data_IF_980474631315
#
_entry.id   IF_980474631315
#
_cell.length_a   1.000
_cell.length_b   1.000
_cell.length_c   1.000
_cell.angle_alpha   90.00
_cell.angle_beta   90.00
_cell.angle_gamma   90.00
#
_symmetry.space_group_name_H-M   'P 1'
#
loop_
_entity.id
_entity.type
_entity.pdbx_description
1 polymer ?
#
# COMPACT_ATOMS: atom_id res chain seq x y z
N UNK A 1 15.03 -25.10 -13.29
CA UNK A 1 14.08 -24.43 -14.17
C UNK A 1 14.07 -22.90 -14.44
N UNK A 2 14.37 -22.39 -15.47
CA UNK A 2 14.77 -21.16 -15.74
C UNK A 2 13.23 -20.02 -15.52
N UNK A 3 13.07 -19.55 -14.61
CA UNK A 3 12.18 -18.31 -14.22
C UNK A 3 12.16 -17.49 -15.80
N UNK A 4 11.56 -17.99 -16.64
CA UNK A 4 11.41 -17.13 -18.41
C UNK A 4 9.88 -16.05 -18.07
N UNK A 5 10.17 -15.26 -18.86
CA UNK A 5 8.85 -13.89 -18.60
C UNK A 5 8.24 -15.02 -20.33
N UNK A 6 7.00 -14.87 -19.81
CA UNK A 6 5.69 -15.38 -21.35
C UNK A 6 5.79 -14.52 -22.20
N UNK A 7 5.84 -14.82 -23.15
CA UNK A 7 5.04 -14.22 -24.24
C UNK A 7 4.30 -12.92 -24.08
N UNK A 8 4.72 -11.86 -24.01
CA UNK A 8 3.35 -10.70 -24.37
C UNK A 8 3.96 -9.66 -25.65
N UNK A 9 2.93 -8.80 -26.10
CA UNK A 9 2.95 -7.71 -27.00
C UNK A 9 3.34 -6.34 -25.82
N UNK A 10 4.47 -5.74 -26.40
CA UNK A 10 4.88 -4.53 -25.33
C UNK A 10 3.90 -2.75 -26.26
N UNK A 11 3.11 -2.71 -25.96
CA UNK A 11 2.64 -1.51 -26.11
C UNK A 11 3.58 -0.10 -25.56
N UNK A 12 3.73 0.44 -26.14
CA UNK A 12 4.99 1.93 -25.52
C UNK A 12 4.15 3.43 -26.19
N UNK A 13 2.75 3.54 -25.64
CA UNK A 13 2.38 5.39 -26.12
C UNK A 13 2.90 6.22 -25.33
N UNK A 14 3.05 7.68 -25.42
CA UNK A 14 3.70 9.00 -25.42
C UNK A 14 2.50 9.66 -24.35
N UNK A 15 1.54 9.45 -24.70
CA UNK A 15 0.30 10.08 -23.99
C UNK A 15 -0.46 9.16 -22.77
N UNK A 16 -1.32 9.79 -21.90
CA UNK A 16 -2.30 9.10 -21.13
C UNK A 16 -3.74 8.90 -22.17
N UNK A 17 -3.64 10.04 -23.29
CA UNK A 17 -4.94 9.59 -23.93
C UNK A 17 -4.79 8.62 -25.08
N UNK A 18 -3.60 8.30 -25.60
CA UNK A 18 -2.98 7.04 -26.16
C UNK A 18 -2.76 5.92 -25.35
N UNK A 19 -2.93 5.84 -24.20
CA UNK A 19 -2.48 4.83 -23.14
C UNK A 19 -4.00 3.94 -22.90
N UNK A 20 -4.71 4.86 -23.05
CA UNK A 20 -6.38 5.03 -22.34
C UNK A 20 -6.97 4.18 -23.72
N UNK A 21 -7.20 4.93 -24.87
CA UNK A 21 -7.30 4.02 -26.58
C UNK A 21 -7.00 2.98 -26.29
N UNK A 22 -5.85 2.86 -26.41
CA UNK A 22 -5.08 0.88 -25.83
C UNK A 22 -5.63 0.23 -25.19
N UNK A 23 -6.04 0.46 -24.19
CA UNK A 23 -6.86 -0.49 -22.85
C UNK A 23 -8.03 -0.49 -23.18
N UNK A 24 -8.54 0.65 -23.66
CA UNK A 24 -10.34 0.64 -24.45
C UNK A 24 -10.05 -0.98 -25.53
N UNK A 25 -8.87 -0.74 -26.28
CA UNK A 25 -9.24 -1.97 -27.61
C UNK A 25 -8.45 -2.88 -27.11
N UNK A 26 -7.79 -3.31 -26.36
CA UNK A 26 -6.95 -4.54 -26.10
C UNK A 26 -8.12 -5.51 -24.60
N UNK A 27 -9.21 -4.70 -24.27
CA UNK A 27 -10.32 -5.13 -23.14
C UNK A 27 -9.32 -5.45 -22.10
N UNK A 28 -9.84 -6.94 -21.81
CA UNK A 28 -9.08 -7.41 -20.16
C UNK A 28 -8.12 -7.93 -20.46
N UNK A 29 -7.19 -8.29 -21.78
CA UNK A 29 -6.34 -8.74 -21.81
C UNK A 29 -4.59 -8.12 -22.09
N UNK A 30 -4.77 -7.15 -20.50
CA UNK A 30 -3.93 -6.27 -20.36
C UNK A 30 -3.20 -6.16 -19.19
N UNK A 31 -1.81 -5.44 -18.93
CA UNK A 31 -1.03 -4.94 -17.81
C UNK A 31 -1.05 -3.59 -17.86
N UNK A 32 -0.64 -2.90 -17.25
CA UNK A 32 -0.13 -1.85 -17.31
C UNK A 32 1.02 -1.99 -16.22
N UNK A 33 2.62 -1.20 -17.30
CA UNK A 33 4.06 -1.25 -16.67
C UNK A 33 4.57 -0.21 -16.91
N UNK A 34 4.72 0.06 -15.28
CA UNK A 34 5.52 1.28 -15.02
C UNK A 34 7.05 1.02 -14.79
N UNK A 35 7.84 1.21 -13.70
CA UNK A 35 8.62 0.49 -13.30
C UNK A 35 9.28 -0.87 -13.71
N UNK A 36 8.13 -1.83 -13.86
CA UNK A 36 8.37 -3.50 -13.90
C UNK A 36 9.09 -4.32 -13.07
N UNK A 37 9.03 -3.51 -12.11
CA UNK A 37 9.99 -4.14 -10.85
C UNK A 37 9.02 -4.89 -9.77
N UNK A 38 7.85 -4.81 -9.57
CA UNK A 38 6.62 -5.90 -9.38
C UNK A 38 6.31 -6.71 -10.21
N UNK A 39 5.82 -6.15 -11.82
CA UNK A 39 4.88 -7.11 -12.21
C UNK A 39 5.59 -7.86 -12.74
N UNK A 40 6.91 -7.44 -13.74
CA UNK A 40 7.62 -8.84 -14.14
C UNK A 40 8.37 -10.43 -13.40
N UNK A 41 8.63 -9.55 -12.09
CA UNK A 41 8.49 -10.62 -11.09
C UNK A 41 7.21 -11.86 -10.95
N UNK A 42 6.76 -11.04 -10.83
CA UNK A 42 5.43 -11.98 -10.37
C UNK A 42 5.28 -12.74 -12.02
N UNK A 43 4.92 -12.25 -13.43
CA UNK A 43 5.29 -12.81 -14.74
C UNK A 43 6.03 -14.15 -14.37
N UNK A 44 7.22 -14.09 -14.28
CA UNK A 44 8.37 -15.03 -14.12
C UNK A 44 7.91 -16.32 -13.19
N UNK A 45 7.27 -15.82 -12.16
CA UNK A 45 6.33 -17.19 -11.36
C UNK A 45 5.32 -17.52 -12.15
N UNK A 46 4.80 -16.95 -13.11
CA UNK A 46 3.94 -17.54 -13.69
C UNK A 46 2.51 -17.03 -12.92
N UNK A 47 2.47 -15.80 -12.41
CA UNK A 47 1.42 -15.47 -11.64
C UNK A 47 0.55 -14.07 -12.25
N UNK A 48 -0.46 -14.30 -12.95
CA UNK A 48 -1.42 -13.15 -13.93
C UNK A 48 -0.83 -12.79 -14.85
N UNK A 49 -0.49 -13.60 -15.87
CA UNK A 49 0.53 -12.94 -17.12
C UNK A 49 -0.63 -12.76 -17.98
N UNK A 50 -0.91 -11.58 -18.69
CA UNK A 50 -1.31 -10.80 -19.71
C UNK A 50 -1.00 -11.44 -20.95
N UNK A 51 -1.01 -11.49 -22.21
CA UNK A 51 -1.05 -11.35 -23.78
C UNK A 51 -0.51 -10.37 -24.29
N UNK A 52 -0.81 -8.78 -23.13
CA UNK A 52 -0.47 -7.80 -23.75
C UNK A 52 0.19 -6.98 -22.57
N UNK A 53 1.12 -5.84 -22.75
CA UNK A 53 1.54 -4.99 -21.93
C UNK A 53 1.49 -3.26 -22.37
N UNK A 54 0.88 -2.49 -21.47
CA UNK A 54 1.08 -1.63 -21.70
C UNK A 54 1.83 -0.77 -21.12
N UNK A 55 3.39 -0.32 -21.56
CA UNK A 55 4.13 0.61 -21.16
C UNK A 55 3.92 2.01 -20.86
N UNK A 56 3.98 2.25 -19.69
CA UNK A 56 3.64 4.05 -19.46
C UNK A 56 5.05 4.89 -19.26
N UNK A 57 6.19 4.23 -19.58
CA UNK A 57 7.43 4.56 -19.03
C UNK A 57 7.57 6.06 -20.18
N UNK A 58 6.98 6.07 -21.65
CA UNK A 58 6.98 7.28 -21.80
C UNK A 58 6.01 8.34 -22.01
N UNK A 59 5.05 8.27 -20.89
CA UNK A 59 4.06 9.16 -20.96
C UNK A 59 4.71 10.14 -19.92
N UNK A 60 4.61 11.32 -20.42
CA UNK A 60 5.22 12.25 -20.02
C UNK A 60 4.38 13.08 -18.63
N UNK A 61 3.19 13.36 -18.92
CA UNK A 61 2.14 13.74 -17.80
C UNK A 61 2.22 13.22 -16.51
N UNK A 62 2.90 11.67 -16.48
CA UNK A 62 3.30 10.95 -15.23
C UNK A 62 4.16 11.10 -14.38
N UNK A 63 4.99 12.19 -14.91
CA UNK A 63 6.93 12.62 -14.40
C UNK A 63 6.56 13.98 -13.76
N UNK A 64 5.65 14.77 -13.60
CA UNK A 64 5.59 15.62 -12.80
C UNK A 64 5.89 15.73 -11.36
N UNK A 65 6.91 16.87 -10.65
CA UNK A 65 6.80 16.65 -9.30
C UNK A 65 6.52 18.20 -8.63
N UNK A 66 5.57 18.51 -7.57
CA UNK A 66 5.76 19.73 -7.15
C UNK A 66 5.51 18.94 -5.91
N UNK A 67 5.19 20.43 -4.95
CA UNK A 67 5.27 20.06 -3.15
C UNK A 67 3.60 20.08 -2.98
N UNK A 68 2.63 19.66 -3.65
CA UNK A 68 1.49 18.97 -3.72
C UNK A 68 1.42 18.01 -4.57
N UNK A 69 2.19 18.01 -5.36
CA UNK A 69 1.40 16.57 -6.58
C UNK A 69 2.68 16.27 -7.16
N UNK A 70 2.57 14.87 -7.04
CA UNK A 70 3.56 13.73 -7.38
C UNK A 70 2.73 13.13 -8.70
N UNK A 71 3.51 12.70 -10.09
CA UNK A 71 3.06 11.80 -10.51
C UNK A 71 3.72 10.27 -10.20
N UNK A 72 2.41 9.55 -10.87
CA UNK A 72 2.68 8.41 -10.21
C UNK A 72 4.22 7.23 -11.30
N UNK A 73 4.45 7.97 -12.08
CA UNK A 73 5.57 7.45 -12.98
C UNK A 73 6.74 8.34 -12.63
N UNK A 74 6.61 9.26 -11.71
CA UNK A 74 7.86 9.57 -10.86
C UNK A 74 9.04 8.74 -10.24
N UNK A 75 9.61 7.90 -10.38
CA UNK A 75 11.16 7.03 -9.85
C UNK A 75 10.92 7.54 -8.44
N UNK A 76 11.01 6.34 -7.63
CA UNK A 76 11.37 6.11 -6.22
C UNK A 76 12.84 6.66 -6.31
N UNK A 77 13.60 7.16 -6.94
CA UNK A 77 15.22 7.75 -7.03
C UNK A 77 15.27 8.90 -6.97
N UNK A 78 14.38 9.56 -7.57
CA UNK A 78 13.54 11.09 -7.44
C UNK A 78 13.18 11.45 -6.28
N UNK A 79 11.97 10.71 -6.06
CA UNK A 79 11.54 11.44 -5.07
C UNK A 79 12.50 11.40 -3.83
N UNK A 80 13.30 10.26 -3.38
CA UNK A 80 14.06 9.94 -2.43
C UNK A 80 15.16 11.49 -2.30
N UNK A 81 15.71 12.13 -3.34
CA UNK A 81 16.21 12.86 -4.03
C UNK A 81 15.71 14.65 -3.91
N UNK A 82 14.45 14.29 -3.72
CA UNK A 82 13.46 15.55 -3.82
C UNK A 82 13.38 16.43 -2.65
N UNK A 83 13.93 18.05 -3.18
CA UNK A 83 13.81 19.15 -1.89
C UNK A 83 12.12 19.62 -2.02
N UNK A 84 11.19 19.65 -3.27
CA UNK A 84 10.10 19.85 -3.01
C UNK A 84 8.78 19.57 -2.34
N UNK A 85 9.16 18.05 -2.30
CA UNK A 85 8.11 17.06 -1.23
C UNK A 85 8.29 17.01 0.02
N UNK A 86 7.62 16.44 0.95
CA UNK A 86 7.99 16.78 2.69
C UNK A 86 9.05 15.51 3.24
N UNK A 87 9.96 16.29 3.36
CA UNK A 87 11.14 14.86 4.14
C UNK A 87 10.81 13.62 4.35
N UNK A 88 9.83 13.70 4.93
CA UNK A 88 9.00 12.22 5.40
C UNK A 88 8.63 11.31 4.25
N UNK A 89 8.65 11.65 3.37
CA UNK A 89 7.69 10.81 1.92
C UNK A 89 9.11 10.49 0.93
N UNK A 90 10.11 11.65 1.06
CA UNK A 90 11.77 11.31 0.45
C UNK A 90 12.71 10.10 1.12
N UNK A 91 12.35 10.09 2.91
CA UNK A 91 12.77 9.51 3.57
C UNK A 91 12.00 7.79 3.16
N UNK A 92 10.55 7.94 3.45
CA UNK A 92 9.92 6.51 3.08
C UNK A 92 10.65 6.25 1.56
N UNK A 93 10.49 6.69 0.86
CA UNK A 93 11.29 6.48 -0.99
C UNK A 93 12.66 5.73 -0.46
N UNK A 94 13.15 6.23 0.34
CA UNK A 94 14.69 5.86 0.69
C UNK A 94 14.97 4.38 1.10
N UNK A 95 13.80 4.23 1.66
CA UNK A 95 13.77 2.70 2.74
C UNK A 95 13.18 2.06 1.56
N UNK A 96 13.07 1.96 0.57
CA UNK A 96 12.24 0.94 -0.69
C UNK A 96 13.33 0.37 -1.15
N UNK A 97 13.38 -0.88 -1.54
CA UNK A 97 14.57 -1.66 -2.07
C UNK A 97 15.83 -1.50 -2.14
N UNK A 98 16.34 -1.43 -2.96
CA UNK A 98 17.85 -0.78 -3.38
C UNK A 98 17.62 0.05 -4.34
N UNK A 99 18.97 0.85 -4.04
CA UNK A 99 19.49 2.06 -5.05
C UNK A 99 18.73 1.80 -6.37
N UNK A 100 19.56 0.56 -6.85
CA UNK A 100 19.35 0.22 -8.55
C UNK A 100 17.85 -0.19 -8.68
N UNK A 101 16.91 -0.85 -7.70
CA UNK A 101 15.45 -1.37 -8.37
C UNK A 101 14.40 0.33 -7.86
N UNK A 102 15.29 1.30 -7.22
CA UNK A 102 14.30 2.78 -6.75
C UNK A 102 14.74 3.60 -8.39
N UNK A 103 16.03 3.27 -9.02
CA UNK A 103 16.01 4.18 -10.56
C UNK A 103 14.81 3.56 -11.34
N UNK A 104 14.02 2.60 -11.49
CA UNK A 104 12.91 1.90 -12.38
C UNK A 104 11.87 2.28 -11.49
N UNK A 105 11.47 1.81 -9.89
CA UNK A 105 10.38 1.49 -9.54
C UNK A 105 10.00 2.93 -9.19
N UNK A 106 8.51 3.31 -9.25
CA UNK A 106 7.90 4.31 -9.29
C UNK A 106 6.78 4.74 -8.39
N UNK A 107 6.79 5.97 -7.93
CA UNK A 107 5.61 6.23 -6.93
C UNK A 107 4.40 5.29 -7.26
N UNK A 108 3.48 5.55 -8.77
CA UNK A 108 2.28 4.77 -8.86
C UNK A 108 2.56 3.11 -8.71
N UNK A 109 3.82 2.62 -9.46
CA UNK A 109 4.08 0.82 -9.35
C UNK A 109 4.23 0.87 -7.23
N UNK A 110 4.67 1.54 -6.82
CA UNK A 110 4.72 1.19 -5.32
C UNK A 110 3.49 1.17 -4.32
N UNK A 111 2.60 2.16 -4.92
CA UNK A 111 1.11 2.45 -4.45
C UNK A 111 0.34 1.30 -4.70
N UNK A 112 0.22 1.23 -6.18
CA UNK A 112 -0.47 -0.08 -6.59
C UNK A 112 0.16 -1.77 -6.75
N UNK A 113 1.30 -1.92 -6.20
CA UNK A 113 2.17 -3.12 -6.02
C UNK A 113 1.43 -4.57 -5.94
N UNK A 114 1.73 -5.26 -6.09
CA UNK A 114 0.50 -6.47 -5.97
C UNK A 114 0.68 -6.70 -4.48
N UNK A 115 -0.65 -7.66 -3.71
CA UNK A 115 -0.18 -7.71 -2.22
C UNK A 115 0.74 -9.26 -2.04
N UNK A 116 0.69 -9.10 -0.99
CA UNK A 116 2.21 -10.04 -1.25
C UNK A 116 1.57 -11.27 0.40
N UNK A 117 1.61 -12.62 0.43
CA UNK A 117 1.57 -13.59 0.93
C UNK A 117 1.96 -15.12 0.47
N UNK A 118 2.53 -15.36 1.38
CA UNK A 118 3.43 -16.90 1.34
C UNK A 118 2.99 -17.75 0.58
N UNK A 119 1.99 -17.96 0.65
CA UNK A 119 1.46 -18.81 -0.41
C UNK A 119 1.28 -18.30 -2.15
N UNK A 120 1.32 -17.51 -2.21
CA UNK A 120 0.93 -16.41 -3.36
C UNK A 120 2.33 -16.03 -4.22
N UNK A 121 3.19 -15.55 -3.73
CA UNK A 121 4.69 -15.43 -4.09
C UNK A 121 5.50 -16.18 -4.06
N UNK A 122 4.91 -17.62 -4.80
CA UNK A 122 5.69 -18.54 -4.70
C UNK A 122 5.93 -18.95 -6.51
N UNK A 123 6.96 -20.17 -6.19
CA UNK A 123 6.98 -20.85 -8.23
C UNK A 123 5.72 -21.85 -8.09
N UNK A 124 5.51 -21.45 -9.09
CA UNK A 124 4.56 -22.81 -9.58
C UNK A 124 4.37 -23.54 -9.00
N UNK A 125 5.16 -24.27 -9.16
CA UNK A 125 5.54 -25.80 -8.66
C UNK A 125 5.37 -26.10 -7.33
N UNK A 126 5.51 -24.79 -6.44
CA UNK A 126 5.10 -24.42 -5.37
C UNK A 126 3.69 -24.23 -4.85
N UNK A 127 3.21 -23.63 -5.71
CA UNK A 127 1.57 -23.21 -5.69
C UNK A 127 0.81 -24.59 -5.49
N UNK A 128 1.62 -24.79 -7.16
CA UNK A 128 0.50 -26.63 -7.15
C UNK A 128 0.74 -27.22 -6.63
N UNK A 129 2.24 -27.81 -5.54
CA UNK A 129 2.32 -28.63 -4.71
C UNK A 129 1.09 -28.45 -3.50
N UNK A 130 0.95 -27.28 -2.89
CA UNK A 130 0.21 -27.05 -2.19
C UNK A 130 -1.68 -26.89 -2.59
N UNK A 131 -1.82 -27.15 -3.60
CA UNK A 131 -3.25 -27.22 -4.14
C UNK A 131 -3.40 -26.05 -4.80
N UNK A 132 -2.76 -24.83 -5.10
CA UNK A 132 -3.29 -23.53 -5.22
C UNK A 132 -3.57 -22.54 -4.20
N UNK A 133 -3.79 -21.57 -4.24
CA UNK A 133 -4.68 -20.34 -3.41
C UNK A 133 -5.96 -19.84 -4.23
N UNK A 134 -6.90 -19.30 -3.14
CA UNK A 134 -7.83 -18.19 -3.87
C UNK A 134 -7.75 -17.04 -4.38
N UNK A 135 -6.39 -16.70 -4.69
CA UNK A 135 -5.84 -15.50 -5.76
C UNK A 135 -5.30 -16.12 -6.90
N UNK A 136 -4.81 -17.40 -6.74
CA UNK A 136 -3.72 -17.91 -8.07
C UNK A 136 -4.68 -19.46 -8.28
N UNK A 137 -5.56 -19.65 -9.18
CA UNK A 137 -5.92 -21.10 -9.79
C UNK A 137 -6.34 -21.92 -8.62
N UNK A 138 -6.73 -21.84 -7.49
CA UNK A 138 -7.44 -22.75 -6.29
C UNK A 138 -8.48 -22.16 -5.80
N UNK A 139 -9.34 -22.43 -4.77
CA UNK A 139 -10.41 -22.38 -4.12
C UNK A 139 -10.37 -21.77 -2.99
N UNK A 140 -8.90 -22.01 -2.17
CA UNK A 140 -9.04 -22.39 -0.30
C UNK A 140 -8.05 -20.80 -0.27
N UNK A 141 -8.42 -20.06 0.93
CA UNK A 141 -6.97 -19.03 1.38
C UNK A 141 -6.13 -20.33 2.35
N UNK A 142 -5.21 -19.87 2.88
CA UNK A 142 -4.32 -20.92 3.37
C UNK A 142 -4.00 -20.15 4.75
N UNK A 143 -4.28 -18.77 4.44
CA UNK A 143 -3.81 -18.00 5.94
C UNK A 143 -5.42 -17.85 6.85
N UNK A 144 -6.22 -17.93 5.96
CA UNK A 144 -7.78 -18.08 6.88
C UNK A 144 -8.00 -19.21 7.85
N UNK A 145 -8.60 -19.35 8.87
CA UNK A 145 -8.56 -20.48 9.18
C UNK A 145 -10.25 -21.43 8.94
N UNK A 146 -9.67 -22.64 8.48
CA UNK A 146 -10.39 -23.58 7.28
C UNK A 146 -11.70 -23.82 8.78
N UNK A 147 -12.87 -24.45 7.76
CA UNK A 147 -13.58 -25.13 8.82
C UNK A 147 -14.26 -25.81 7.97
N UNK A 148 -14.84 -27.27 8.90
CA UNK A 148 -15.31 -28.50 8.10
C UNK A 148 -16.43 -28.74 7.39
N UNK A 149 -16.85 -28.54 6.20
CA UNK A 149 -18.22 -28.46 6.13
C UNK A 149 -18.28 -29.85 5.15
N UNK A 150 -19.34 -30.65 5.07
CA UNK A 150 -20.03 -31.85 4.34
C UNK A 150 -18.85 -32.66 4.42
N UNK A 151 -17.53 -32.95 5.43
CA UNK A 151 -16.40 -33.65 5.25
C UNK A 151 -15.14 -33.28 4.50
N UNK A 152 -15.25 -31.78 4.35
CA UNK A 152 -14.45 -31.06 3.12
C UNK A 152 -13.75 -30.00 3.92
N UNK A 153 -12.77 -29.93 3.73
CA UNK A 153 -11.89 -28.50 4.74
C UNK A 153 -12.33 -27.30 3.70
N UNK A 154 -12.97 -26.46 3.96
CA UNK A 154 -13.08 -25.48 3.32
C UNK A 154 -12.83 -23.82 3.90
N UNK A 155 -12.36 -22.71 3.14
CA UNK A 155 -11.83 -21.50 3.59
C UNK A 155 -13.48 -20.79 4.33
N UNK A 156 -12.80 -20.00 5.44
CA UNK A 156 -14.28 -19.29 5.94
C UNK A 156 -14.45 -17.78 5.25
N UNK A 157 -13.85 -17.37 4.67
CA UNK A 157 -13.56 -16.57 3.45
C UNK A 157 -13.61 -16.68 2.19
N UNK A 158 -14.48 -15.85 1.38
CA UNK A 158 -13.90 -15.47 -0.46
C UNK A 158 -13.35 -14.90 -0.50
N UNK A 159 -12.98 -14.23 0.32
CA UNK A 159 -12.16 -12.76 0.28
C UNK A 159 -10.45 -12.95 0.63
N UNK A 160 -9.61 -12.75 -0.61
CA UNK A 160 -8.12 -13.13 -0.19
C UNK A 160 -7.56 -11.80 0.73
N UNK A 161 -6.58 -12.13 1.71
CA UNK A 161 -6.19 -11.35 3.03
C UNK A 161 -5.01 -11.28 2.24
N UNK A 162 -4.20 -11.56 1.46
CA UNK A 162 -2.65 -10.98 0.70
C UNK A 162 -2.51 -9.72 1.28
N UNK A 163 -1.54 -9.59 2.18
CA UNK A 163 -1.04 -8.39 2.47
C UNK A 163 -0.48 -6.51 1.56
N UNK A 164 -1.45 -6.05 1.53
CA UNK A 164 -0.32 -4.28 0.80
C UNK A 164 1.06 -4.17 1.59
N UNK A 165 1.34 -4.26 0.93
CA UNK A 165 2.90 -4.12 1.20
C UNK A 165 3.72 -3.06 0.51
N UNK A 166 3.00 -1.52 0.70
CA UNK A 166 3.83 -0.51 0.53
C UNK A 166 4.56 0.53 1.37
N UNK A 167 5.77 0.40 0.96
CA UNK A 167 6.40 1.72 2.35
C UNK A 167 5.65 3.08 1.95
N UNK A 168 5.49 3.57 1.11
CA UNK A 168 4.78 4.93 0.59
C UNK A 168 3.63 5.29 1.29
N UNK A 169 2.37 4.08 0.55
CA UNK A 169 1.21 4.13 1.11
C UNK A 169 0.36 4.54 2.59
N UNK A 170 1.22 4.08 3.68
CA UNK A 170 0.35 4.51 4.95
C UNK A 170 0.87 5.75 5.43
N UNK A 171 2.12 5.89 4.71
CA UNK A 171 3.04 7.68 5.08
C UNK A 171 1.83 8.82 3.98
N UNK A 172 1.39 8.26 2.87
CA UNK A 172 0.58 9.11 2.18
C UNK A 172 -0.70 9.75 2.32
N UNK A 173 -1.32 8.30 3.04
CA UNK A 173 -2.80 8.16 4.19
C UNK A 173 -2.73 9.11 5.20
N UNK A 174 -1.64 8.53 6.04
CA UNK A 174 -1.59 9.74 7.35
C UNK A 174 -1.34 11.19 6.84
N UNK A 175 -0.65 11.57 5.97
CA UNK A 175 -0.81 12.72 5.31
C UNK A 175 -1.82 13.24 4.15
N UNK A 176 -2.70 12.45 4.23
CA UNK A 176 -4.48 13.19 3.76
C UNK A 176 -4.70 13.10 2.71
N UNK A 177 -3.36 12.40 1.46
CA UNK A 177 -3.36 12.35 0.20
C UNK A 177 -4.37 11.92 -0.43
N UNK A 178 -4.65 12.53 -1.69
CA UNK A 178 -5.75 12.05 -2.82
C UNK A 178 -5.31 11.32 -3.35
N UNK A 179 -5.90 10.36 -4.94
CA UNK A 179 -5.38 9.87 -5.94
C UNK A 179 -6.18 10.21 -7.22
N UNK A 180 -5.36 10.84 -8.24
CA UNK A 180 -6.20 10.98 -9.93
C UNK A 180 -5.85 9.75 -10.24
N UNK A 181 -7.31 9.05 -11.31
CA UNK A 181 -7.04 8.42 -11.99
C UNK A 181 -7.86 9.02 -13.26
N UNK A 182 -7.33 8.22 -14.42
CA UNK A 182 -8.05 9.08 -15.45
C UNK A 182 -8.25 7.76 -16.90
N UNK A 183 -9.56 7.57 -17.19
CA UNK A 183 -9.74 6.70 -17.53
C UNK A 183 -10.91 6.35 -18.84
N UNK A 184 -11.33 5.42 -19.80
CA UNK A 184 -12.05 5.61 -20.99
C UNK A 184 -13.28 6.60 -20.36
N UNK A 185 -14.26 6.72 -19.42
CA UNK A 185 -14.97 7.41 -18.65
C UNK A 185 -14.81 9.08 -18.18
N UNK A 186 -13.33 9.35 -18.06
CA UNK A 186 -12.73 10.62 -17.83
C UNK A 186 -11.92 10.11 -16.39
N UNK A 187 -11.93 11.41 -15.96
CA UNK A 187 -10.87 12.03 -14.13
C UNK A 187 -11.75 12.09 -13.33
N UNK A 188 -11.41 11.39 -12.41
CA UNK A 188 -12.02 11.51 -10.95
C UNK A 188 -10.94 11.10 -9.94
N UNK A 189 -11.34 12.09 -9.06
CA UNK A 189 -10.19 11.74 -7.43
C UNK A 189 -10.96 11.02 -6.50
N UNK A 190 -10.05 10.22 -5.57
CA UNK A 190 -10.52 9.54 -4.90
C UNK A 190 -9.66 9.88 -3.58
N UNK A 191 -10.07 9.98 -2.36
CA UNK A 191 -9.38 10.04 -0.86
C UNK A 191 -8.06 9.06 -0.92
N UNK A 192 -6.90 8.76 -0.84
CA UNK A 192 -6.28 7.87 -0.87
C UNK A 192 -6.44 6.32 -0.04
N UNK A 193 -7.34 6.62 0.72
CA UNK A 193 -7.73 5.79 1.75
C UNK A 193 -9.26 4.85 0.99
N UNK A 194 -9.49 5.19 0.43
CA UNK A 194 -10.76 5.03 -0.59
C UNK A 194 -10.71 4.24 -1.70
N UNK A 195 -8.89 4.22 -2.28
CA UNK A 195 -8.61 3.85 -3.00
C UNK A 195 -8.75 2.56 -3.63
N UNK A 196 -7.73 1.58 -2.27
CA UNK A 196 -8.09 0.08 -1.82
C UNK A 196 -8.91 -0.74 -1.48
N UNK A 197 -9.47 -1.72 -1.91
CA UNK A 197 -10.89 -2.63 -1.86
C UNK A 197 -11.19 -3.14 -0.68
N UNK A 198 -9.74 -3.45 -0.16
CA UNK A 198 -9.82 -4.63 1.32
C UNK A 198 -10.10 -6.20 0.58
N UNK A 199 -9.85 -6.19 -0.94
CA UNK A 199 -9.56 -7.57 -1.13
C UNK A 199 -8.24 -7.64 -1.95
N UNK A 200 -7.61 -8.81 -1.31
CA UNK A 200 -5.89 -9.21 -1.99
C UNK A 200 -6.08 -9.57 -3.68
N UNK A 201 -6.92 -9.61 -4.23
CA UNK A 201 -7.59 -9.92 -5.67
C UNK A 201 -7.90 -9.05 -6.30
N UNK A 202 -9.29 -8.66 -6.03
CA UNK A 202 -9.27 -6.85 -6.60
C UNK A 202 -9.00 -6.15 -5.77
N UNK A 203 -7.49 -5.73 -5.58
CA UNK A 203 -6.96 -4.80 -4.45
C UNK A 203 -7.39 -3.25 -5.04
N UNK A 204 -7.71 -2.71 -5.41
CA UNK A 204 -8.41 -1.30 -5.86
C UNK A 204 -9.43 -1.23 -6.65
N UNK A 205 -9.85 -0.34 -6.28
CA UNK A 205 -11.53 0.39 -6.57
C UNK A 205 -10.73 1.07 -8.33
N UNK A 206 -10.48 0.53 -9.25
CA UNK A 206 -10.23 0.98 -9.94
C UNK A 206 -10.99 0.59 -11.19
N UNK A 207 -12.01 1.08 -12.05
CA UNK A 207 -12.44 0.41 -13.22
C UNK A 207 -11.85 0.28 -14.34
N UNK A 208 -11.75 -0.48 -15.42
CA UNK A 208 -11.04 -0.98 -16.19
C UNK A 208 -10.64 0.02 -17.12
N UNK A 209 -8.93 0.06 -18.16
CA UNK A 209 -8.65 0.87 -17.97
C UNK A 209 -7.83 2.32 -17.82
N UNK A 210 -8.49 2.36 -16.37
CA UNK A 210 -8.29 3.40 -15.74
C UNK A 210 -6.47 3.10 -15.44
N UNK A 211 -6.27 4.63 -15.29
CA UNK A 211 -5.00 4.73 -15.43
C UNK A 211 -4.68 5.68 -13.77
N UNK A 212 -3.61 5.22 -12.87
CA UNK A 212 -3.51 6.09 -11.73
C UNK A 212 -2.14 7.45 -12.00
N UNK A 213 -2.46 8.77 -11.96
CA UNK A 213 -1.88 9.08 -12.70
C UNK A 213 -0.93 10.48 -11.66
N UNK A 214 -1.66 10.31 -10.69
CA UNK A 214 -0.71 11.13 -8.96
C UNK A 214 -0.96 10.92 -8.10
N UNK A 215 -0.64 11.61 -7.21
CA UNK A 215 -0.66 11.68 -5.74
C UNK A 215 -0.87 13.21 -5.92
N UNK A 216 -2.12 14.08 -5.32
CA UNK A 216 -1.96 15.02 -4.21
C UNK A 216 -2.44 15.26 -2.74
N UNK A 217 -1.21 15.91 -2.56
CA UNK A 217 -0.99 16.13 -1.36
C UNK A 217 -1.58 17.71 -0.64
N UNK A 218 -2.53 17.75 0.34
CA UNK A 218 -2.97 18.64 1.32
C UNK A 218 -1.55 19.57 1.69
N UNK A 219 -1.93 21.02 2.10
CA UNK A 219 -0.71 21.73 2.22
C UNK A 219 -0.19 21.17 3.59
N UNK A 220 1.00 20.71 3.63
CA UNK A 220 1.38 20.40 4.76
C UNK A 220 2.04 21.40 5.75
N UNK A 221 1.95 22.61 5.78
CA UNK A 221 2.66 23.55 6.45
C UNK A 221 2.29 23.40 8.30
N UNK A 222 3.30 23.49 9.22
CA UNK A 222 2.99 22.96 9.88
C UNK A 222 3.07 21.77 10.59
N UNK A 223 2.48 20.87 9.61
CA UNK A 223 2.38 19.63 9.89
C UNK A 223 3.76 19.03 9.59
N UNK A 224 3.89 18.48 10.89
CA UNK A 224 4.79 16.88 11.29
C UNK A 224 4.88 15.77 10.98
N UNK A 225 5.93 14.92 10.18
CA UNK A 225 5.41 13.72 9.72
C UNK A 225 6.40 12.55 9.87
N UNK A 226 6.17 11.25 9.83
CA UNK A 226 7.55 10.73 9.35
C UNK A 226 6.85 9.13 9.31
N UNK A 227 7.97 8.06 9.45
CA UNK A 227 8.13 6.77 8.70
C UNK A 227 8.64 5.92 9.52
N UNK A 228 8.27 4.51 10.10
CA UNK A 228 9.58 3.78 10.71
C UNK A 228 8.86 2.28 9.48
N UNK A 229 9.63 1.32 9.14
CA UNK A 229 9.84 0.15 8.46
C UNK A 229 10.19 -0.95 9.34
N UNK A 230 9.39 -2.17 9.25
CA UNK A 230 10.00 -3.55 10.14
C UNK A 230 10.08 -3.92 9.05
N UNK A 231 11.38 -4.89 8.61
CA UNK A 231 12.08 -5.58 8.04
C UNK A 231 12.48 -7.08 7.62
N UNK A 232 12.47 -7.71 7.82
CA UNK A 232 14.10 -8.85 7.96
C UNK A 232 15.15 -8.49 7.82
N UNK A 233 15.18 -7.50 6.54
CA UNK A 233 17.13 -7.15 5.82
C UNK A 233 16.67 -5.44 6.13
N UNK A 234 17.74 -4.72 6.10
CA UNK A 234 17.61 -3.35 5.89
C UNK A 234 17.65 -2.86 4.19
N UNK A 235 17.83 -4.08 3.39
CA UNK A 235 17.86 -3.79 1.90
C UNK A 235 17.01 -4.57 1.25
N UNK A 236 16.34 -4.13 -0.11
CA UNK A 236 15.66 -5.30 -0.97
C UNK A 236 14.05 -5.59 -0.10
N UNK A 237 14.35 -6.04 0.99
CA UNK A 237 12.66 -6.35 1.20
C UNK A 237 11.55 -5.56 1.26
N UNK A 238 10.57 -6.36 0.95
CA UNK A 238 8.88 -5.30 1.91
C UNK A 238 8.73 -5.29 3.25
N UNK A 239 8.27 -3.92 3.59
CA UNK A 239 8.05 -4.13 4.77
C UNK A 239 6.92 -5.63 5.04
N UNK A 240 7.32 -5.47 6.25
CA UNK A 240 6.45 -6.90 7.33
C UNK A 240 5.76 -6.00 8.24
N UNK A 241 6.23 -4.77 8.60
CA UNK A 241 5.18 -3.51 9.40
C UNK A 241 5.58 -2.78 8.49
N UNK A 242 4.81 -1.38 8.49
CA UNK A 242 4.92 0.10 7.96
C UNK A 242 4.04 1.03 9.17
N UNK A 243 4.78 2.11 10.11
CA UNK A 243 4.18 2.91 10.65
C UNK A 243 4.26 4.31 10.43
N UNK A 244 3.75 4.93 10.13
CA UNK A 244 3.43 6.52 9.58
C UNK A 244 2.69 7.08 10.74
N UNK A 245 2.78 8.32 10.51
CA UNK A 245 2.39 9.50 11.72
C UNK A 245 2.37 10.22 10.88
N UNK A 246 1.17 11.76 10.74
CA UNK A 246 1.26 12.94 10.86
C UNK A 246 0.32 13.50 12.14
N UNK A 247 0.81 14.58 12.41
CA UNK A 247 0.53 15.28 13.40
C UNK A 247 1.04 16.99 13.37
N UNK A 248 -0.46 17.38 14.03
CA UNK A 248 0.21 19.39 13.80
C UNK A 248 -0.35 19.43 15.84
N UNK A 249 0.58 20.66 16.15
CA UNK A 249 0.89 21.12 17.33
C UNK A 249 0.21 22.74 17.46
N UNK A 250 -0.77 22.85 18.18
CA UNK A 250 -0.85 24.37 18.70
C UNK A 250 0.20 24.59 18.81
N UNK A 251 0.04 26.19 19.34
CA UNK A 251 1.47 26.92 19.96
C UNK A 251 1.73 26.45 20.92
N UNK A 252 0.65 25.90 22.30
CA UNK A 252 0.51 25.66 23.39
C UNK A 252 1.29 23.87 23.81
N UNK A 253 1.42 23.35 22.63
CA UNK A 253 2.00 21.99 22.53
C UNK A 253 0.90 21.28 22.44
N UNK A 254 -0.40 21.46 22.20
CA UNK A 254 -1.86 20.30 22.65
C UNK A 254 -1.23 19.94 20.43
N UNK A 255 -1.84 18.63 21.32
CA UNK A 255 -2.13 18.02 19.35
C UNK A 255 -3.83 18.97 19.01
N UNK A 256 -3.76 19.05 17.50
CA UNK A 256 -4.48 19.81 16.90
C UNK A 256 -5.60 18.88 16.01
N UNK A 257 -4.18 17.81 15.56
CA UNK A 257 -4.57 16.86 14.37
C UNK A 257 -3.47 15.78 14.67
N UNK A 258 -4.09 14.60 14.50
CA UNK A 258 -3.26 13.69 14.43
C UNK A 258 -3.99 12.07 13.84
N UNK A 259 -3.00 11.49 12.98
CA UNK A 259 -3.31 10.46 12.21
C UNK A 259 -2.23 9.32 12.44
N UNK A 260 -2.24 8.49 12.27
CA UNK A 260 -0.97 7.18 12.21
C UNK A 260 -1.94 5.89 11.42
N UNK A 261 -1.23 5.92 10.78
CA UNK A 261 -1.17 4.33 9.25
C UNK A 261 -0.62 3.68 9.37
N UNK A 262 -0.64 1.96 9.41
CA UNK A 262 -0.40 0.97 9.47
C UNK A 262 -0.04 0.66 7.98
N UNK A 263 0.69 -0.07 7.82
CA UNK A 263 1.54 -0.71 6.38
C UNK A 263 1.69 -2.32 6.64
N UNK A 264 1.50 -3.26 5.50
CA UNK A 264 1.94 -5.03 5.67
C UNK A 264 1.27 -5.27 7.07
N UNK A 265 -0.01 -4.55 7.27
CA UNK A 265 -0.56 -5.50 8.45
C UNK A 265 -1.80 -6.33 7.88
N UNK A 266 -2.71 -5.47 7.02
CA UNK A 266 -3.69 -6.04 6.19
C UNK A 266 -3.89 -5.72 4.16
N UNK A 267 -4.88 -5.72 4.29
CA UNK A 267 -5.25 -5.93 2.34
C UNK A 267 -4.76 -4.74 2.28
N UNK A 268 -5.18 -3.63 2.66
CA UNK A 268 -5.28 -2.30 3.09
C UNK A 268 -4.30 -1.61 4.02
N UNK A 269 -3.48 -0.19 3.93
CA UNK A 269 -2.59 0.33 4.55
C UNK A 269 -4.14 1.00 5.85
N UNK A 270 -4.05 0.41 6.93
CA UNK A 270 -4.96 0.99 8.05
C UNK A 270 -5.05 2.07 8.67
N UNK A 271 -6.06 3.00 8.63
CA UNK A 271 -5.89 4.48 9.12
C UNK A 271 -6.04 4.61 10.60
N UNK A 272 -5.47 5.07 11.86
CA UNK A 272 -5.93 5.84 12.50
C UNK A 272 -6.21 7.45 12.67
N UNK A 273 -7.45 7.27 12.44
CA UNK A 273 -7.74 9.15 12.25
C UNK A 273 -7.84 9.96 13.98
N UNK A 274 -7.37 10.02 14.87
CA UNK A 274 -7.88 10.68 16.15
C UNK A 274 -8.20 11.93 16.17
N UNK A 275 -8.41 12.41 14.46
CA UNK A 275 -8.74 13.67 15.07
C UNK A 275 -10.25 13.71 14.33
N UNK A 276 -10.52 12.65 14.20
CA UNK A 276 -12.54 12.14 13.67
C UNK A 276 -12.58 12.80 12.51
N UNK A 277 -12.01 12.94 11.82
CA UNK A 277 -12.21 13.87 10.47
C UNK A 277 -12.37 12.82 9.29
N UNK A 278 -11.81 11.95 9.44
CA UNK A 278 -11.94 10.79 8.35
C UNK A 278 -11.93 9.25 9.36
N UNK A 279 -13.22 8.22 8.38
CA UNK A 279 -13.11 7.27 9.21
C UNK A 279 -12.69 6.25 7.81
N UNK A 280 -12.00 5.05 8.59
CA UNK A 280 -11.17 4.33 7.67
C UNK A 280 -12.77 3.24 6.98
N UNK A 281 -12.79 3.34 6.10
CA UNK A 281 -13.70 2.93 5.17
C UNK A 281 -13.61 0.70 5.25
N UNK A 282 -14.61 0.94 6.02
CA UNK A 282 -14.82 -1.08 5.96
C UNK A 282 -14.93 -1.86 4.55
N UNK A 283 -13.81 -2.49 4.39
CA UNK A 283 -13.43 -3.29 2.79
C UNK A 283 -14.48 -4.27 2.76
N UNK A 284 -15.55 -4.40 3.41
CA UNK A 284 -16.83 -5.39 3.89
C UNK A 284 -16.31 -6.54 3.95
N UNK A 285 -15.13 -6.76 4.38
CA UNK A 285 -14.27 -8.29 5.13
C UNK A 285 -14.70 -8.82 6.44
N UNK A 286 -15.09 -9.89 6.09
CA UNK A 286 -15.90 -10.12 7.94
C UNK A 286 -14.44 -10.19 8.79
N UNK A 287 -13.26 -10.44 8.10
CA UNK A 287 -11.84 -10.38 9.44
C UNK A 287 -11.35 -8.94 9.82
N UNK A 288 -11.81 -7.70 8.73
CA UNK A 288 -11.44 -6.34 9.15
C UNK A 288 -12.39 -5.89 10.66
N UNK A 289 -11.04 -5.96 11.87
CA UNK A 289 -11.41 -5.01 12.81
C UNK A 289 -11.71 -3.00 12.65
N UNK A 290 -12.53 -2.32 12.60
CA UNK A 290 -12.54 -1.13 12.69
C UNK A 290 -11.55 -0.65 13.47
N UNK A 291 -10.01 0.17 13.38
CA UNK A 291 -9.39 0.70 14.00
C UNK A 291 -9.79 1.93 15.13
N UNK A 292 -10.74 2.14 14.71
CA UNK A 292 -11.83 3.92 15.04
C UNK A 292 -12.17 3.43 16.66
N UNK A 293 -12.63 2.12 16.69
CA UNK A 293 -13.16 1.75 17.99
C UNK A 293 -12.40 1.85 19.14
N UNK A 294 -13.14 2.72 19.68
CA UNK A 294 -12.97 2.87 21.69
C UNK A 294 -11.14 3.50 21.16
N UNK A 295 -11.40 4.44 20.41
CA UNK A 295 -9.77 5.43 20.40
C UNK A 295 -9.85 6.05 21.73
N UNK A 296 -8.83 6.62 22.09
CA UNK A 296 -8.36 7.40 22.90
C UNK A 296 -8.96 9.22 22.38
N UNK A 297 -9.52 10.03 23.36
CA UNK A 297 -9.47 11.24 22.82
C UNK A 297 -8.43 12.10 23.12
N UNK A 298 -7.75 12.54 22.31
CA UNK A 298 -6.25 13.30 22.03
C UNK A 298 -5.96 14.11 22.04
N UNK A 299 -6.83 14.89 21.12
CA UNK A 299 -6.55 16.34 20.57
C UNK A 299 -6.99 17.08 22.17
N UNK A 300 -6.38 18.47 21.59
CA UNK A 300 -6.60 19.46 22.34
C UNK A 300 -5.64 19.13 24.31
N UNK A 301 -5.12 17.48 23.60
CA UNK A 301 -4.35 17.36 25.11
C UNK A 301 -2.68 17.69 24.78
N UNK A 302 -1.97 18.14 25.64
CA UNK A 302 -0.63 18.15 25.56
C UNK A 302 0.03 16.43 25.12
N UNK A 303 0.72 16.42 23.97
CA UNK A 303 1.44 15.06 23.75
C UNK A 303 2.67 14.92 24.52
N UNK A 304 2.07 14.22 25.34
CA UNK A 304 3.67 13.71 26.61
C UNK A 304 3.76 12.34 26.41
N UNK A 305 4.49 11.54 27.76
CA UNK A 305 4.53 9.93 27.17
C UNK A 305 3.39 9.54 27.46
N UNK A 306 2.45 9.62 28.51
CA UNK A 306 1.37 9.47 29.07
C UNK A 306 0.58 9.16 27.79
N UNK A 307 -0.15 9.90 26.93
CA UNK A 307 -0.90 10.19 25.72
C UNK A 307 -0.52 9.29 24.91
N UNK A 308 0.98 9.32 24.55
CA UNK A 308 2.02 8.39 23.39
C UNK A 308 1.94 7.31 23.82
N UNK A 309 2.20 7.04 24.95
CA UNK A 309 1.66 5.43 25.22
C UNK A 309 0.48 4.83 25.19
N UNK A 310 -0.51 6.03 25.73
CA UNK A 310 -1.99 4.93 25.30
C UNK A 310 -2.65 4.93 23.64
N UNK A 311 -1.89 6.22 22.82
CA UNK A 311 -2.39 5.45 21.66
C UNK A 311 -1.36 4.62 20.77
N UNK A 312 0.04 4.48 21.50
CA UNK A 312 0.97 3.00 21.22
C UNK A 312 -0.07 2.38 21.47
N UNK A 313 -1.09 2.31 23.01
CA UNK A 313 -1.75 0.46 23.17
C UNK A 313 -2.67 0.50 22.30
N UNK A 314 -3.90 1.52 22.54
CA UNK A 314 -4.74 1.35 21.22
C UNK A 314 -3.89 0.75 20.16
N UNK A 315 -3.07 0.99 19.03
CA UNK A 315 -2.36 0.77 18.03
C UNK A 315 -1.80 -1.01 18.14
N UNK A 316 -1.29 -1.23 19.06
CA UNK A 316 -1.32 -2.19 19.48
C UNK A 316 -2.30 -3.69 19.52
N UNK A 317 -3.27 -2.87 20.45
CA UNK A 317 -4.62 -3.92 20.94
C UNK A 317 -5.43 -3.61 19.30
N UNK A 318 -5.47 -2.92 18.25
CA UNK A 318 -6.48 -2.84 17.07
C UNK A 318 -5.55 -3.66 15.89
N UNK A 319 -4.40 -3.19 16.03
CA UNK A 319 -3.78 -4.20 14.81
C UNK A 319 -3.63 -5.43 14.62
N UNK A 320 -4.20 -6.05 13.25
CA UNK A 320 -4.33 -7.37 13.35
C UNK A 320 -3.51 -8.20 11.65
N UNK A 321 -1.99 -8.05 12.17
CA UNK A 321 -1.18 -8.53 11.04
C UNK A 321 -1.49 -10.04 10.83
N UNK A 322 -1.45 -10.23 9.59
CA UNK A 322 -1.86 -11.88 9.74
C UNK A 322 -0.63 -12.42 8.87
N UNK A 323 -0.97 -14.07 9.39
CA UNK A 323 0.44 -14.95 9.23
C UNK A 323 0.87 -15.20 7.60
N UNK A 324 0.71 -13.85 6.60
CA UNK A 324 0.84 -14.37 5.71
C UNK A 324 1.96 -13.57 4.51
N UNK A 325 3.02 -13.10 5.81
CA UNK A 325 4.29 -12.37 5.16
C UNK A 325 5.03 -13.03 6.41
N UNK A 326 6.70 -12.79 5.93
CA UNK A 326 7.74 -12.67 7.40
C UNK A 326 7.29 -12.02 8.79
N UNK A 327 7.92 -12.93 9.91
CA UNK A 327 7.73 -13.06 11.23
C UNK A 327 6.13 -13.09 11.93
N UNK A 328 6.35 -13.52 13.01
CA UNK A 328 5.14 -13.99 13.27
C UNK A 328 4.45 -12.70 13.74
N UNK A 329 2.89 -12.69 13.60
CA UNK A 329 1.59 -12.00 13.50
C UNK A 329 1.91 -11.13 15.24
N UNK A 330 2.16 -11.91 16.07
CA UNK A 330 2.14 -11.36 17.43
C UNK A 330 3.58 -10.11 17.80
N UNK A 331 4.35 -10.50 17.05
CA UNK A 331 5.68 -9.88 17.23
C UNK A 331 5.12 -8.61 16.59
N UNK A 332 4.65 -8.54 15.38
CA UNK A 332 4.62 -7.28 14.26
C UNK A 332 3.24 -6.75 15.39
N UNK A 333 2.38 -7.10 15.38
CA UNK A 333 1.39 -6.50 16.27
C UNK A 333 2.04 -5.90 17.41
N UNK A 334 2.91 -5.98 18.22
CA UNK A 334 3.44 -5.29 19.36
C UNK A 334 4.70 -4.49 19.23
N UNK A 335 5.00 -4.58 17.44
CA UNK A 335 5.92 -3.92 16.78
C UNK A 335 4.90 -2.68 16.60
N UNK A 336 4.29 -2.67 15.92
CA UNK A 336 2.80 -1.59 15.75
C UNK A 336 3.38 -0.36 17.06
N UNK A 337 2.83 -0.98 17.78
CA UNK A 337 2.76 -0.04 19.33
C UNK A 337 4.38 0.34 19.33
N UNK A 338 4.70 -0.45 19.16
CA UNK A 338 6.63 0.77 19.74
C UNK A 338 6.56 1.25 18.64
N UNK A 339 6.69 0.99 17.83
CA UNK A 339 6.68 2.05 16.32
C UNK A 339 6.27 3.44 16.63
N UNK A 340 4.62 3.33 16.87
CA UNK A 340 3.86 4.03 16.91
C UNK A 340 4.37 5.16 17.82
N UNK A 341 4.73 4.55 19.31
CA UNK A 341 5.37 5.17 20.41
C UNK A 341 6.81 6.01 19.97
N UNK A 342 7.74 5.42 19.21
CA UNK A 342 8.96 5.92 18.87
C UNK A 342 8.92 7.29 17.93
N UNK A 343 8.06 6.95 16.78
CA UNK A 343 7.59 7.56 16.20
C UNK A 343 7.34 9.09 16.60
N UNK A 344 5.83 8.79 17.61
CA UNK A 344 5.38 10.02 18.21
C UNK A 344 6.43 10.98 19.09
N UNK A 345 7.46 9.93 19.55
CA UNK A 345 8.24 10.71 20.57
C UNK A 345 9.56 11.86 19.84
N UNK A 346 9.82 11.01 18.49
CA UNK A 346 10.14 11.64 17.48
C UNK A 346 9.75 13.10 17.34
N UNK A 347 8.14 12.29 16.87
CA UNK A 347 7.62 13.95 16.05
C UNK A 347 7.30 14.87 17.10
N UNK A 348 7.41 14.80 18.70
CA UNK A 348 6.72 15.58 19.47
C UNK A 348 7.97 16.52 19.55
N UNK A 349 8.96 16.63 19.44
CA UNK A 349 10.70 17.22 19.52
C UNK A 349 11.63 17.04 20.83
#
# INVERSE_FOLDING_TARGET
>A
MTMLLPQFELHKPTSLKEAVELARTLGEDFDYLSGGTDLLPNYKCGLNAHGNVISLAHVAELKAISPIEIGAGVCLRDLERSKEIPASVAYAASQIASPLIRESATLGGNLMLDTRCHFFNQSYYWRRTLGYCLKADGDVCHVIPKIMKDGKSVTNSFTCVATHSSDLAPLLIALGATCTLVGPAGTRTLKLTEFYSGDGIARFKLQRGEIFTRVSLPATTGLRSGYKKLAPRRSIDFPVLGVAAALELGKDGKLESLRVALGACETIPVLYDFSGKEKQADPGNTIFTNPNKGMPEVIGKKLDDALIQQIADHVTRTAQPKLNVPMEPAYRKKMAGVFTRRLLTELRG
#
